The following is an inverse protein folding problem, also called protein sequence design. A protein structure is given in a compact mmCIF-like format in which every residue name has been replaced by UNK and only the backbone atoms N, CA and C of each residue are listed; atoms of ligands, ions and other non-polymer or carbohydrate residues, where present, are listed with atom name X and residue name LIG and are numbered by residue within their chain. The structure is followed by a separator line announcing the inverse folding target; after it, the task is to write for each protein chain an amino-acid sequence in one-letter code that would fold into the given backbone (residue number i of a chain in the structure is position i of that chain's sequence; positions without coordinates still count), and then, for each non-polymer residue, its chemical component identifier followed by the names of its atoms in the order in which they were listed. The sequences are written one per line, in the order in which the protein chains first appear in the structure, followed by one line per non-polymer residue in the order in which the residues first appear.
data_IF_570553081907
#
_entry.id   IF_570553081907
#
_cell.length_a   1.000
_cell.length_b   1.000
_cell.length_c   1.000
_cell.angle_alpha   90.00
_cell.angle_beta   90.00
_cell.angle_gamma   90.00
#
_symmetry.space_group_name_H-M   'P 1'
#
loop_
_entity.id
_entity.type
_entity.pdbx_description
1 polymer ?
#
# COMPACT_ATOMS: atom_id res chain seq x y z
N UNK A 1 -0.94 5.07 29.85
CA UNK A 1 0.16 6.16 30.21
C UNK A 1 0.44 5.53 31.39
N UNK A 2 2.02 5.05 31.09
CA UNK A 2 2.58 4.34 32.23
C UNK A 2 2.94 5.18 33.32
N UNK A 3 3.12 4.45 34.69
CA UNK A 3 3.25 5.40 35.55
C UNK A 3 4.05 4.50 36.94
N UNK A 4 4.44 5.37 37.85
CA UNK A 4 5.66 4.48 38.70
C UNK A 4 5.21 3.70 39.71
N UNK A 5 3.83 3.79 40.19
CA UNK A 5 3.76 2.58 40.87
C UNK A 5 3.12 0.98 40.82
N UNK A 6 2.72 0.29 41.73
CA UNK A 6 3.05 -0.71 41.55
C UNK A 6 1.26 -1.15 41.30
N UNK A 7 0.92 -1.97 39.88
CA UNK A 7 -0.23 -2.26 39.43
C UNK A 7 -0.32 -3.64 39.32
N UNK A 8 -1.58 -3.98 40.07
CA UNK A 8 -1.88 -5.97 39.96
C UNK A 8 -2.50 -5.93 38.44
N UNK A 9 -2.21 -7.15 37.87
CA UNK A 9 -2.51 -7.39 36.73
C UNK A 9 -3.12 -8.60 37.08
N UNK A 10 -3.86 -8.97 36.99
CA UNK A 10 -4.91 -10.30 36.97
C UNK A 10 -4.98 -11.31 35.56
N UNK A 11 -5.12 -12.09 35.12
CA UNK A 11 -5.69 -12.74 34.11
C UNK A 11 -6.59 -13.91 34.43
N UNK A 12 -7.88 -13.98 34.26
CA UNK A 12 -8.85 -14.99 34.30
C UNK A 12 -9.38 -15.86 33.14
N UNK A 13 -9.28 -17.43 33.24
CA UNK A 13 -9.70 -17.86 31.91
C UNK A 13 -10.51 -19.32 32.74
N UNK A 14 -11.41 -18.92 31.69
CA UNK A 14 -12.68 -19.51 32.16
C UNK A 14 -12.75 -20.80 31.41
N UNK A 15 -13.99 -21.95 31.94
CA UNK A 15 -14.00 -22.90 31.13
C UNK A 15 -14.68 -22.74 29.78
N UNK A 16 -15.27 -21.97 29.64
CA UNK A 16 -16.12 -21.40 28.31
C UNK A 16 -15.16 -20.99 27.26
N UNK A 17 -14.26 -20.98 27.25
CA UNK A 17 -13.10 -19.97 26.39
C UNK A 17 -13.07 -19.01 26.23
N UNK A 18 -13.62 -18.27 27.18
CA UNK A 18 -13.48 -16.71 27.56
C UNK A 18 -12.27 -16.58 28.25
N UNK A 19 -11.56 -14.90 28.02
CA UNK A 19 -10.52 -14.26 29.28
C UNK A 19 -11.42 -13.40 29.47
N UNK A 20 -10.23 -12.95 30.86
CA UNK A 20 -10.62 -11.57 31.31
C UNK A 20 -9.29 -10.95 31.90
N UNK A 21 -9.25 -9.65 31.45
CA UNK A 21 -7.94 -9.58 32.02
C UNK A 21 -8.46 -8.26 32.72
N UNK A 22 -7.75 -8.07 34.04
CA UNK A 22 -8.22 -6.85 35.18
C UNK A 22 -6.63 -6.64 35.01
N UNK A 23 -6.86 -4.95 35.42
CA UNK A 23 -5.57 -3.98 36.22
C UNK A 23 -6.17 -3.26 37.33
N UNK A 24 -5.16 -3.80 38.52
CA UNK A 24 -5.71 -3.22 39.47
C UNK A 24 -7.41 -3.25 40.32
N UNK A 25 -7.92 -4.23 40.01
CA UNK A 25 -9.08 -5.21 40.07
C UNK A 25 -10.16 -4.36 39.17
N UNK A 26 -9.93 -3.94 38.03
CA UNK A 26 -10.91 -3.14 36.86
C UNK A 26 -10.62 -4.11 35.41
N UNK A 27 -11.50 -4.15 34.69
CA UNK A 27 -11.46 -5.40 34.12
C UNK A 27 -11.53 -3.83 32.99
N UNK A 28 -10.43 -4.49 32.06
CA UNK A 28 -9.67 -3.73 31.10
C UNK A 28 -10.07 -4.06 30.01
N UNK A 29 -9.81 -5.22 29.69
CA UNK A 29 -10.57 -6.72 28.74
C UNK A 29 -10.96 -7.42 28.64
N UNK A 30 -11.96 -8.26 27.87
CA UNK A 30 -12.14 -9.33 27.91
C UNK A 30 -12.90 -9.92 26.71
N UNK A 31 -12.68 -11.09 26.08
CA UNK A 31 -13.00 -11.67 24.95
C UNK A 31 -12.72 -13.37 24.83
N UNK A 32 -12.96 -13.36 23.83
CA UNK A 32 -12.75 -15.28 23.08
C UNK A 32 -11.73 -15.81 23.04
N UNK A 33 -11.07 -16.51 23.43
CA UNK A 33 -9.58 -16.88 23.67
C UNK A 33 -9.50 -17.80 22.22
N UNK A 34 -10.25 -17.71 21.55
CA UNK A 34 -10.35 -18.55 19.65
C UNK A 34 -10.30 -17.11 18.79
N UNK A 35 -11.03 -16.17 19.53
CA UNK A 35 -11.27 -15.15 18.13
C UNK A 35 -10.53 -13.96 18.59
N UNK A 36 -9.68 -13.57 19.75
CA UNK A 36 -8.74 -12.27 20.04
C UNK A 36 -7.25 -13.21 20.00
N UNK A 37 -7.03 -14.59 20.07
CA UNK A 37 -5.83 -14.87 19.99
C UNK A 37 -5.55 -16.26 18.87
N UNK A 38 -4.75 -16.00 18.37
CA UNK A 38 -3.64 -16.95 17.32
C UNK A 38 -4.04 -18.64 17.69
N UNK A 39 -4.75 -19.33 18.29
CA UNK A 39 -4.35 -20.33 19.15
C UNK A 39 -4.55 -21.28 17.73
N UNK A 40 -5.85 -20.62 17.02
CA UNK A 40 -6.26 -21.88 15.73
C UNK A 40 -6.00 -21.17 14.80
N UNK A 41 -6.23 -21.87 13.67
CA UNK A 41 -6.16 -21.66 12.26
C UNK A 41 -7.27 -21.06 11.46
N UNK A 42 -6.91 -20.03 11.11
CA UNK A 42 -8.12 -18.49 10.74
C UNK A 42 -8.89 -19.69 10.26
N UNK A 43 -10.25 -18.91 10.62
CA UNK A 43 -11.73 -19.28 10.39
C UNK A 43 -11.92 -19.29 8.78
N UNK A 44 -11.45 -18.38 8.23
CA UNK A 44 -11.41 -18.04 6.96
C UNK A 44 -9.99 -18.25 6.18
N UNK A 45 -10.01 -18.77 4.87
CA UNK A 45 -8.77 -18.56 4.51
C UNK A 45 -8.92 -17.79 2.99
N UNK A 46 -7.83 -17.24 2.20
CA UNK A 46 -7.88 -16.79 1.13
C UNK A 46 -7.97 -18.64 -0.21
N UNK A 47 -9.19 -18.22 -0.39
CA UNK A 47 -9.41 -19.23 -1.74
C UNK A 47 -8.12 -19.53 -2.65
N UNK A 48 -7.60 -20.71 -2.76
CA UNK A 48 -6.27 -21.01 -3.35
C UNK A 48 -6.46 -21.63 -4.84
N UNK A 49 -7.92 -21.54 -4.98
CA UNK A 49 -8.20 -21.79 -6.52
C UNK A 49 -8.74 -20.56 -7.41
N UNK A 50 -8.70 -19.59 -6.21
CA UNK A 50 -9.23 -18.68 -6.94
C UNK A 50 -8.46 -17.46 -7.29
N UNK A 51 -7.86 -17.41 -8.57
CA UNK A 51 -7.75 -16.17 -9.22
C UNK A 51 -8.14 -15.40 -9.97
N UNK A 52 -7.29 -14.01 -9.90
CA UNK A 52 -8.13 -13.01 -10.72
C UNK A 52 -8.20 -13.50 -12.03
N UNK A 53 -9.42 -13.32 -12.59
CA UNK A 53 -9.80 -13.23 -13.90
C UNK A 53 -9.07 -12.29 -14.94
N UNK A 54 -8.87 -13.45 -15.91
CA UNK A 54 -7.70 -12.33 -16.79
C UNK A 54 -8.72 -11.22 -17.75
N UNK A 55 -10.06 -11.30 -17.32
CA UNK A 55 -11.53 -10.51 -18.29
C UNK A 55 -11.71 -9.51 -17.32
N UNK A 56 -11.07 -9.91 -16.05
CA UNK A 56 -10.90 -8.81 -14.74
C UNK A 56 -10.50 -7.08 -14.63
N UNK A 57 -11.22 -5.97 -15.47
CA UNK A 57 -10.06 -4.75 -15.20
C UNK A 57 -10.53 -4.03 -13.71
N UNK A 58 -9.71 -3.89 -13.27
CA UNK A 58 -9.48 -3.33 -11.58
C UNK A 58 -8.67 -1.89 -11.83
N UNK A 59 -8.83 -1.36 -13.66
CA UNK A 59 -8.46 0.01 -13.54
C UNK A 59 -9.43 0.86 -13.71
N UNK A 60 -10.02 1.59 -12.97
CA UNK A 60 -11.01 2.46 -12.68
C UNK A 60 -10.75 3.58 -13.94
N UNK A 61 -9.79 3.81 -14.67
CA UNK A 61 -9.41 4.69 -15.78
C UNK A 61 -8.92 4.22 -16.70
N UNK A 62 -8.63 4.51 -18.14
CA UNK A 62 -8.01 3.68 -18.68
C UNK A 62 -7.14 5.53 -20.15
N UNK A 63 -6.24 4.63 -20.34
CA UNK A 63 -5.67 6.08 -21.68
C UNK A 63 -6.64 6.13 -22.38
N UNK A 64 -7.20 7.48 -22.88
CA UNK A 64 -8.14 7.52 -24.01
C UNK A 64 -7.83 7.21 -25.54
N UNK A 65 -7.89 6.01 -25.90
CA UNK A 65 -7.42 5.46 -27.28
C UNK A 65 -7.50 6.43 -28.11
N UNK A 66 -8.38 7.27 -28.54
CA UNK A 66 -8.70 8.50 -29.19
C UNK A 66 -7.87 9.86 -28.50
N UNK A 67 -7.49 9.93 -27.67
CA UNK A 67 -6.33 11.23 -27.53
C UNK A 67 -4.90 10.97 -27.76
N UNK A 68 -4.63 11.71 -29.10
CA UNK A 68 -3.18 11.56 -29.71
C UNK A 68 -2.30 12.36 -29.28
N UNK A 69 -0.77 12.39 -29.18
CA UNK A 69 0.08 13.14 -28.80
C UNK A 69 -0.02 14.73 -29.90
N UNK A 70 -0.28 15.31 -29.62
CA UNK A 70 0.11 16.95 -30.60
C UNK A 70 1.27 16.88 -30.53
N UNK A 71 1.23 17.11 -32.28
CA UNK A 71 2.97 17.33 -32.96
C UNK A 71 3.52 18.48 -32.32
N UNK A 72 2.55 19.87 -31.66
CA UNK A 72 3.12 20.67 -30.80
C UNK A 72 3.60 20.42 -29.35
N UNK A 73 3.73 19.02 -28.73
CA UNK A 73 4.09 18.45 -27.86
C UNK A 73 5.47 18.05 -27.39
N UNK A 74 6.01 17.44 -28.82
CA UNK A 74 7.27 17.33 -28.85
C UNK A 74 8.44 18.09 -28.92
N UNK A 75 8.70 19.59 -28.20
CA UNK A 75 9.37 20.17 -28.08
C UNK A 75 10.62 19.85 -27.32
N UNK A 76 11.94 20.42 -27.99
CA UNK A 76 13.20 19.79 -27.37
C UNK A 76 13.40 20.54 -25.95
N UNK A 77 14.23 19.82 -24.63
CA UNK A 77 13.85 20.28 -23.43
C UNK A 77 15.00 21.40 -22.97
N UNK A 78 15.98 22.17 -23.89
CA UNK A 78 16.62 22.91 -24.40
C UNK A 78 16.55 23.56 -26.00
N UNK A 79 16.27 25.06 -25.83
CA UNK A 79 16.74 25.46 -27.22
C UNK A 79 17.50 26.52 -26.77
N UNK A 80 18.23 27.17 -28.73
CA UNK A 80 19.14 28.00 -28.33
C UNK A 80 18.48 29.15 -27.83
N UNK A 81 19.46 30.10 -26.88
CA UNK A 81 18.88 31.35 -26.13
C UNK A 81 18.66 32.11 -27.42
N UNK A 82 17.56 33.06 -28.10
CA UNK A 82 17.34 33.56 -28.86
C UNK A 82 17.75 35.03 -28.77
N UNK A 83 18.04 35.14 -27.40
CA UNK A 83 18.39 36.63 -27.03
C UNK A 83 19.72 36.78 -26.56
N UNK A 84 21.00 35.56 -26.68
CA UNK A 84 21.70 35.23 -26.85
C UNK A 84 22.47 35.97 -28.05
N UNK A 85 23.27 37.05 -27.97
CA UNK A 85 24.62 37.64 -28.88
C UNK A 85 25.59 37.44 -28.46
N UNK A 86 26.11 36.59 -29.70
CA UNK A 86 27.71 36.67 -29.76
C UNK A 86 28.46 38.19 -29.06
N UNK A 87 29.44 37.39 -27.82
CA UNK A 87 30.17 39.21 -27.04
C UNK A 87 30.71 39.31 -28.28
N UNK A 88 31.12 41.20 -27.87
CA UNK A 88 32.24 41.35 -28.50
C UNK A 88 33.93 41.03 -28.80
N UNK A 89 34.01 40.32 -27.91
CA UNK A 89 35.49 39.88 -27.49
C UNK A 89 35.63 38.45 -28.21
N UNK A 90 34.63 38.00 -28.96
CA UNK A 90 35.07 36.67 -29.35
C UNK A 90 35.55 36.49 -30.78
N UNK A 91 36.56 35.59 -31.04
CA UNK A 91 37.06 35.87 -32.30
C UNK A 91 37.05 34.32 -32.86
N UNK A 92 36.46 34.15 -34.11
CA UNK A 92 36.44 33.04 -34.48
C UNK A 92 36.68 31.92 -35.02
N UNK A 93 38.42 32.74 -35.68
CA UNK A 93 39.31 32.15 -36.33
C UNK A 93 40.52 31.58 -34.87
N UNK A 94 40.59 32.19 -33.43
CA UNK A 94 40.97 31.27 -32.55
C UNK A 94 39.92 30.61 -31.79
N UNK A 95 38.88 31.23 -31.32
CA UNK A 95 37.68 30.01 -30.59
C UNK A 95 36.84 29.48 -31.32
N UNK A 96 36.88 29.22 -32.59
CA UNK A 96 35.97 28.56 -33.19
C UNK A 96 34.76 29.18 -33.59
N UNK A 97 33.68 28.56 -34.45
CA UNK A 97 32.15 29.13 -34.82
C UNK A 97 31.56 29.41 -33.13
N UNK A 98 30.95 30.11 -32.67
CA UNK A 98 29.99 30.97 -31.69
C UNK A 98 28.64 29.91 -31.75
N UNK A 99 28.33 29.25 -30.57
CA UNK A 99 27.29 28.40 -30.79
C UNK A 99 26.57 29.18 -29.28
N UNK A 100 25.38 29.51 -29.44
CA UNK A 100 24.83 30.64 -28.19
C UNK A 100 24.50 29.60 -27.22
N UNK A 101 24.41 29.74 -25.81
CA UNK A 101 24.00 28.60 -24.58
C UNK A 101 22.36 28.43 -24.94
N UNK A 102 22.19 27.03 -24.62
CA UNK A 102 21.02 26.16 -24.77
C UNK A 102 20.19 26.42 -22.93
N UNK A 103 19.14 27.36 -23.66
CA UNK A 103 18.05 27.59 -22.23
C UNK A 103 17.09 26.91 -22.19
N UNK A 104 16.34 26.72 -21.00
CA UNK A 104 15.33 25.77 -20.72
C UNK A 104 13.85 26.15 -21.78
N UNK A 105 13.57 25.48 -22.30
CA UNK A 105 12.42 25.94 -23.30
C UNK A 105 10.79 25.67 -22.65
N UNK A 106 10.28 27.75 -22.66
CA UNK A 106 9.27 27.53 -21.90
C UNK A 106 7.89 26.78 -22.61
N UNK A 107 8.05 26.38 -23.71
CA UNK A 107 7.12 25.55 -24.33
C UNK A 107 7.37 23.95 -24.06
N UNK A 108 8.17 23.07 -23.27
CA UNK A 108 8.22 21.85 -23.06
C UNK A 108 7.66 21.75 -22.14
N UNK A 109 6.81 20.70 -23.04
CA UNK A 109 5.14 20.05 -21.57
C UNK A 109 5.57 18.90 -21.02
N UNK A 110 7.22 18.07 -21.51
CA UNK A 110 7.07 17.61 -20.72
C UNK A 110 6.37 16.04 -21.48
N UNK A 111 6.98 14.84 -20.84
CA UNK A 111 6.14 13.51 -21.17
C UNK A 111 5.03 13.46 -21.51
N UNK A 112 4.44 13.40 -22.37
CA UNK A 112 3.05 13.32 -22.81
C UNK A 112 2.25 11.83 -21.88
N UNK A 113 1.12 12.40 -21.20
CA UNK A 113 0.68 11.12 -21.25
C UNK A 113 -0.92 11.34 -21.53
N UNK A 114 -1.81 10.27 -22.40
CA UNK A 114 -2.87 10.16 -22.56
C UNK A 114 -3.87 10.76 -21.80
N UNK A 115 -4.90 11.33 -22.25
CA UNK A 115 -6.64 11.58 -21.32
C UNK A 115 -6.61 10.02 -20.86
N UNK A 116 -6.95 10.37 -18.98
CA UNK A 116 -7.88 9.19 -18.59
C UNK A 116 -8.89 9.26 -18.98
N UNK A 117 -9.71 8.60 -19.36
CA UNK A 117 -11.20 7.87 -19.57
C UNK A 117 -11.81 6.86 -18.27
N UNK A 118 -12.62 7.26 -18.32
CA UNK A 118 -13.56 6.42 -17.18
C UNK A 118 -13.94 4.94 -17.99
N UNK A 119 -13.34 3.87 -17.49
CA UNK A 119 -13.12 2.30 -17.72
C UNK A 119 -14.34 1.70 -18.11
N UNK A 120 -15.35 1.27 -18.69
CA UNK A 120 -16.43 0.50 -18.98
C UNK A 120 -16.48 -0.44 -18.77
N UNK A 121 -15.13 -1.71 -18.90
CA UNK A 121 -15.29 -2.28 -17.97
C UNK A 121 -14.58 -2.65 -16.75
N UNK A 122 -14.38 -1.73 -16.35
CA UNK A 122 -14.04 -1.72 -14.72
C UNK A 122 -15.17 -2.59 -13.93
N UNK A 123 -14.91 -3.60 -13.16
CA UNK A 123 -15.65 -4.52 -12.72
C UNK A 123 -15.06 -4.10 -11.25
N UNK A 124 -14.38 -3.13 -10.74
CA UNK A 124 -14.36 -2.81 -9.25
C UNK A 124 -12.72 -3.52 -8.98
N UNK A 125 -12.37 -2.77 -8.19
CA UNK A 125 -11.32 -3.61 -7.35
C UNK A 125 -11.22 -5.37 -6.91
N UNK A 126 -10.85 -6.30 -7.74
CA UNK A 126 -10.84 -8.10 -7.34
C UNK A 126 -10.44 -7.76 -5.77
N UNK A 127 -11.54 -8.54 -5.33
CA UNK A 127 -11.40 -9.20 -3.95
C UNK A 127 -11.74 -10.36 -4.03
N UNK A 128 -10.41 -10.79 -3.84
CA UNK A 128 -9.88 -12.02 -3.13
C UNK A 128 -10.85 -12.74 -2.48
N UNK A 129 -11.79 -13.87 -2.78
CA UNK A 129 -12.92 -14.49 -1.94
C UNK A 129 -12.51 -15.11 -0.77
N UNK A 130 -12.98 -15.04 0.26
CA UNK A 130 -12.54 -15.80 1.39
C UNK A 130 -13.20 -17.12 1.64
N UNK A 131 -12.60 -18.54 1.90
CA UNK A 131 -13.69 -19.57 1.81
C UNK A 131 -13.44 -20.09 3.54
N UNK A 132 -14.48 -21.04 3.59
CA UNK A 132 -13.86 -21.47 5.40
C UNK A 132 -12.98 -22.35 5.34
N UNK A 133 -12.36 -22.03 6.07
CA UNK A 133 -11.14 -22.83 6.23
C UNK A 133 -11.35 -24.44 6.53
N UNK A 134 -10.96 -25.49 5.77
CA UNK A 134 -10.95 -27.06 6.32
C UNK A 134 -10.48 -27.36 7.07
N UNK A 135 -9.10 -26.37 7.17
CA UNK A 135 -8.21 -26.71 8.63
C UNK A 135 -8.94 -26.07 9.76
N UNK A 136 -10.19 -25.69 10.05
CA UNK A 136 -10.46 -24.53 11.12
C UNK A 136 -11.60 -25.77 11.64
N UNK A 137 -11.47 -26.24 12.92
CA UNK A 137 -11.75 -27.23 14.07
C UNK A 137 -12.32 -26.29 15.00
N UNK A 138 -13.62 -25.94 16.01
CA UNK A 138 -13.71 -25.82 17.21
C UNK A 138 -13.28 -26.16 17.96
N UNK A 139 -12.23 -25.77 18.82
CA UNK A 139 -11.83 -26.76 19.90
C UNK A 139 -12.58 -26.46 21.23
N UNK A 140 -13.50 -27.17 21.90
CA UNK A 140 -14.02 -26.26 23.34
C UNK A 140 -13.29 -26.49 24.41
N UNK A 141 -11.57 -27.32 24.46
CA UNK A 141 -11.69 -27.48 25.64
C UNK A 141 -9.45 -26.78 25.50
N UNK A 142 -9.78 -25.52 24.62
CA UNK A 142 -8.84 -24.66 24.66
C UNK A 142 -8.37 -23.63 25.73
N UNK A 143 -9.32 -23.72 26.56
CA UNK A 143 -8.85 -23.40 27.87
C UNK A 143 -8.20 -24.18 28.46
N UNK A 144 -8.13 -25.59 28.21
CA UNK A 144 -7.32 -26.46 29.16
C UNK A 144 -6.08 -26.99 29.15
N UNK A 145 -5.58 -26.45 29.73
CA UNK A 145 -3.82 -26.43 29.49
C UNK A 145 -3.84 -27.64 30.66
N UNK A 146 -2.43 -28.11 30.20
CA UNK A 146 -1.88 -29.42 31.53
C UNK A 146 -1.57 -28.91 32.54
N UNK A 147 -0.75 -29.60 33.17
CA UNK A 147 -0.40 -29.30 34.48
C UNK A 147 0.55 -28.26 34.77
N UNK A 148 -0.13 -26.87 34.93
CA UNK A 148 1.41 -25.99 34.94
C UNK A 148 1.99 -26.18 36.33
N UNK A 149 3.32 -26.55 36.25
CA UNK A 149 4.30 -27.31 37.40
C UNK A 149 5.51 -25.94 37.79
N UNK A 150 4.90 -24.95 37.04
CA UNK A 150 6.31 -23.80 36.83
C UNK A 150 5.51 -22.57 36.68
N UNK A 151 6.10 -21.45 37.53
CA UNK A 151 6.10 -20.28 37.00
C UNK A 151 7.10 -19.62 36.78
N UNK A 152 7.68 -19.17 35.60
CA UNK A 152 8.66 -18.30 35.48
C UNK A 152 8.78 -17.31 35.38
N UNK A 153 10.26 -16.12 35.59
CA UNK A 153 9.93 -14.75 35.53
C UNK A 153 10.71 -14.09 34.87
#
# INVERSE_FOLDING_TARGET
QDDVYTHAYTLIIKPDNTYEVQIDGEKVESGELEADWDLLPSKKIKDPEAKKPEDWDDRATIPDPDDTKPEDWDKPEHIPDPDATKPDDWDDEMDGEWEPPMIDNPEYKGEWTPKQIDNPAYKGAWVHPEIDNPEYTPEPDLYKQKEICAIGF
#
